data_IF_600752375468
#
_entry.id   IF_600752375468
#
_cell.length_a   1.000
_cell.length_b   1.000
_cell.length_c   1.000
_cell.angle_alpha   90.00
_cell.angle_beta   90.00
_cell.angle_gamma   90.00
#
_symmetry.space_group_name_H-M   'P 1'
#
loop_
_entity.id
_entity.type
_entity.pdbx_description
1 polymer ?
#
# COMPACT_ATOMS: atom_id res chain seq x y z
N UNK A 1 16.65 -8.95 12.95
CA UNK A 1 16.32 -7.78 13.73
C UNK A 1 15.98 -6.89 11.92
N UNK A 2 14.93 -5.88 12.15
CA UNK A 2 14.30 -5.51 11.01
C UNK A 2 15.36 -3.86 10.55
N UNK A 3 15.17 -3.89 9.16
CA UNK A 3 15.57 -3.07 8.53
C UNK A 3 15.16 -2.41 7.67
N UNK A 4 14.90 -0.72 7.32
CA UNK A 4 14.50 -0.81 5.99
C UNK A 4 15.54 -0.56 4.81
N UNK A 5 14.82 -0.94 3.72
CA UNK A 5 15.32 -0.94 2.39
C UNK A 5 15.27 0.20 1.52
N UNK A 6 15.83 0.61 0.41
CA UNK A 6 16.08 1.78 -0.10
C UNK A 6 14.85 1.53 -1.38
N UNK A 7 13.55 2.02 -1.05
CA UNK A 7 12.77 2.12 -1.82
C UNK A 7 12.14 3.85 -1.78
N UNK A 8 12.73 4.60 -2.28
CA UNK A 8 12.79 6.23 -1.90
C UNK A 8 11.44 6.62 -3.43
N UNK A 9 12.05 5.83 -4.71
CA UNK A 9 10.85 6.19 -5.91
C UNK A 9 10.65 4.59 -5.89
N UNK A 10 9.27 4.33 -6.53
CA UNK A 10 8.69 3.18 -7.28
C UNK A 10 7.76 3.71 -8.17
N UNK A 11 7.84 3.04 -9.71
CA UNK A 11 6.99 3.36 -10.84
C UNK A 11 6.56 2.31 -11.82
N UNK A 12 5.49 2.46 -12.13
CA UNK A 12 5.31 1.84 -13.01
C UNK A 12 5.06 2.48 -14.29
N UNK A 13 5.84 3.60 -14.81
CA UNK A 13 5.86 4.61 -15.24
C UNK A 13 4.59 5.25 -15.88
N UNK A 14 3.54 4.88 -14.98
CA UNK A 14 1.79 5.90 -15.12
C UNK A 14 2.00 6.52 -14.23
N UNK A 15 2.38 6.19 -12.83
CA UNK A 15 2.03 6.42 -11.04
C UNK A 15 3.80 5.91 -10.50
N UNK A 16 4.30 7.30 -9.64
CA UNK A 16 5.13 7.10 -8.55
C UNK A 16 4.72 7.39 -7.38
N UNK A 17 5.31 6.21 -6.72
CA UNK A 17 5.14 6.25 -5.93
C UNK A 17 6.65 6.60 -4.74
N UNK A 18 6.25 8.01 -4.18
CA UNK A 18 7.74 8.49 -3.43
C UNK A 18 7.66 8.63 -2.27
N UNK A 19 8.68 7.97 -1.23
CA UNK A 19 8.64 7.67 -0.44
C UNK A 19 8.18 9.20 0.80
N UNK A 20 7.64 9.06 1.49
CA UNK A 20 7.16 10.25 2.77
C UNK A 20 8.30 9.96 4.29
N UNK A 21 7.36 8.50 4.49
CA UNK A 21 8.01 8.09 5.51
C UNK A 21 8.33 6.67 5.72
N UNK A 22 8.97 6.37 6.76
CA UNK A 22 9.86 4.99 6.98
C UNK A 22 9.72 5.25 8.48
N UNK A 23 8.46 4.53 9.16
CA UNK A 23 7.55 4.02 10.62
C UNK A 23 8.40 3.26 10.89
N UNK A 24 8.92 3.03 12.17
CA UNK A 24 9.91 2.23 12.96
C UNK A 24 8.99 1.17 13.60
N UNK A 25 9.10 -0.08 14.48
CA UNK A 25 7.53 -0.86 15.14
C UNK A 25 7.31 -0.06 15.94
N UNK A 26 6.28 -0.17 16.64
CA UNK A 26 6.23 0.29 18.13
C UNK A 26 5.78 -1.34 18.84
N UNK A 27 5.88 -1.43 19.64
CA UNK A 27 5.76 -2.87 20.56
C UNK A 27 4.46 -2.64 21.34
N UNK A 28 4.64 -1.69 22.29
CA UNK A 28 3.48 -1.22 22.91
C UNK A 28 2.07 -0.90 22.27
N UNK A 29 2.12 -0.29 20.88
CA UNK A 29 0.64 0.16 20.45
C UNK A 29 0.48 -1.62 19.38
N UNK A 30 1.21 -2.45 19.59
CA UNK A 30 1.30 -3.68 18.33
C UNK A 30 1.57 -3.19 16.85
N UNK A 31 2.46 -1.94 16.42
CA UNK A 31 2.60 -1.44 15.65
C UNK A 31 3.71 -1.89 14.95
N UNK A 32 3.52 -3.05 13.63
CA UNK A 32 4.94 -3.15 12.92
C UNK A 32 5.86 -1.94 12.29
N UNK A 33 6.85 -1.82 11.84
CA UNK A 33 7.42 -1.39 10.26
C UNK A 33 6.87 -0.80 9.36
N UNK A 34 6.65 0.35 8.80
CA UNK A 34 5.79 0.82 7.82
C UNK A 34 6.56 2.07 6.80
N UNK A 35 6.26 1.62 5.76
CA UNK A 35 6.37 2.43 4.61
C UNK A 35 5.14 3.85 4.00
N UNK A 36 5.80 4.88 4.15
CA UNK A 36 4.20 5.82 3.97
C UNK A 36 4.86 6.20 2.19
N UNK A 37 3.98 6.12 1.63
CA UNK A 37 4.21 6.64 0.17
C UNK A 37 2.92 7.85 -0.23
N UNK A 38 3.75 9.08 -0.73
CA UNK A 38 2.82 9.53 -1.87
C UNK A 38 2.80 8.98 -2.80
N UNK A 39 1.41 8.98 -3.79
CA UNK A 39 1.47 9.01 -5.33
C UNK A 39 1.37 9.97 -6.19
N UNK A 40 1.52 10.05 -6.72
CA UNK A 40 1.57 11.41 -7.98
C UNK A 40 1.54 10.39 -9.43
N UNK A 41 1.20 11.53 -10.21
CA UNK A 41 1.15 10.73 -11.80
C UNK A 41 2.66 10.55 -12.28
N UNK A 42 3.14 10.13 -13.28
CA UNK A 42 4.79 9.68 -13.50
C UNK A 42 4.88 11.15 -13.85
N UNK A 43 6.61 11.07 -13.46
CA UNK A 43 7.55 12.55 -13.37
C UNK A 43 6.21 13.78 -13.10
N UNK A 44 5.51 14.07 -11.88
CA UNK A 44 4.90 14.92 -11.72
C UNK A 44 4.74 15.21 -9.89
N UNK A 45 5.02 16.09 -9.76
CA UNK A 45 5.50 16.66 -8.21
C UNK A 45 3.68 16.78 -7.16
N UNK A 46 2.41 16.77 -8.25
CA UNK A 46 1.06 16.91 -7.40
C UNK A 46 1.03 15.83 -6.65
N UNK A 47 0.24 15.75 -5.91
CA UNK A 47 0.28 14.30 -4.74
C UNK A 47 -1.32 13.92 -5.38
N UNK A 48 -1.32 12.90 -5.77
CA UNK A 48 -2.63 12.15 -6.34
C UNK A 48 -3.74 11.85 -5.08
N UNK A 49 -2.87 10.79 -4.33
CA UNK A 49 -3.08 9.70 -3.47
C UNK A 49 -1.79 9.54 -2.26
N UNK A 50 -2.25 8.18 -1.37
CA UNK A 50 -1.13 8.36 -1.03
C UNK A 50 -1.54 6.90 -0.53
N UNK A 51 -0.47 5.93 -0.17
CA UNK A 51 -0.68 4.45 0.06
C UNK A 51 0.86 4.20 1.22
N UNK A 52 0.06 3.10 2.30
CA UNK A 52 1.13 2.73 3.10
C UNK A 52 1.28 1.21 3.06
N UNK A 53 2.71 0.62 3.39
CA UNK A 53 2.03 -0.86 3.83
C UNK A 53 3.27 -1.18 4.93
N UNK A 54 2.40 -1.94 6.14
CA UNK A 54 2.94 -2.56 7.16
C UNK A 54 3.62 -4.22 7.05
N UNK A 55 4.95 -3.71 7.55
CA UNK A 55 5.81 -5.39 7.34
C UNK A 55 5.63 -5.54 8.99
N UNK A 56 5.24 -7.05 8.23
CA UNK A 56 5.01 -7.81 9.37
C UNK A 56 3.86 -8.54 9.60
N UNK A 57 3.02 -9.51 10.65
CA UNK A 57 1.56 -10.03 11.00
C UNK A 57 2.06 -9.88 12.26
N UNK A 58 0.77 -9.57 12.99
CA UNK A 58 -0.38 -9.17 13.93
C UNK A 58 -1.43 -9.05 14.23
N UNK A 59 -1.65 -8.88 15.48
CA UNK A 59 -3.62 -8.72 15.42
C UNK A 59 -4.30 -7.14 14.62
N UNK A 60 -3.38 -6.28 14.75
CA UNK A 60 -3.38 -5.24 14.20
C UNK A 60 -3.79 -5.22 12.39
N UNK A 61 -2.22 -5.85 12.09
CA UNK A 61 -2.16 -6.02 10.51
C UNK A 61 -3.42 -7.18 10.34
N UNK A 62 -3.76 -7.92 10.74
CA UNK A 62 -5.19 -8.89 10.54
C UNK A 62 -6.54 -7.97 10.39
N UNK A 63 -6.67 -7.53 11.33
CA UNK A 63 -8.17 -6.46 11.20
C UNK A 63 -7.90 -5.37 9.96
N UNK A 64 -6.78 -4.28 10.18
CA UNK A 64 -6.46 -3.43 9.66
C UNK A 64 -5.77 -3.17 8.48
N UNK A 65 -5.39 -4.88 8.01
CA UNK A 65 -4.27 -4.91 6.81
C UNK A 65 -3.08 -4.18 7.20
N UNK A 66 -2.30 -4.84 6.27
CA UNK A 66 -0.95 -4.69 5.61
C UNK A 66 -0.95 -3.47 4.68
N UNK A 67 -1.65 -3.21 3.79
CA UNK A 67 -1.94 -2.03 2.87
C UNK A 67 -2.88 -0.92 3.03
N UNK A 68 -2.96 0.26 3.17
CA UNK A 68 -4.07 1.26 3.30
C UNK A 68 -3.46 2.31 2.28
N UNK A 69 -4.56 2.70 1.48
CA UNK A 69 -4.62 3.47 0.38
C UNK A 69 -5.63 4.62 0.41
N UNK A 70 -5.36 5.63 -0.35
CA UNK A 70 -6.67 6.65 -0.55
C UNK A 70 -5.57 7.31 -1.79
N UNK A 71 -6.90 7.66 -2.24
CA UNK A 71 -6.98 8.62 -3.97
C UNK A 71 -7.42 9.65 -3.73
N UNK A 72 -7.56 10.77 -4.37
CA UNK A 72 -7.98 12.19 -4.11
C UNK A 72 -9.21 12.15 -5.13
N UNK A 73 -9.99 12.92 -4.62
CA UNK A 73 -11.87 12.18 -5.44
C UNK A 73 -11.61 12.56 -6.96
N UNK A 74 -11.32 14.07 -7.72
CA UNK A 74 -10.82 14.16 -8.90
C UNK A 74 -10.17 13.02 -9.58
N UNK A 75 -9.17 11.90 -9.06
CA UNK A 75 -8.16 11.06 -9.93
C UNK A 75 -9.09 9.34 -9.50
N UNK A 76 -10.57 9.59 -8.82
CA UNK A 76 -10.29 8.01 -8.73
C UNK A 76 -11.81 7.45 -10.51
N UNK A 77 -11.49 6.37 -10.57
CA UNK A 77 -12.10 6.04 -11.48
C UNK A 77 -10.56 5.42 -12.32
N UNK A 78 -9.65 5.96 -12.43
CA UNK A 78 -8.39 5.97 -13.53
C UNK A 78 -8.01 4.84 -13.09
N UNK A 79 -8.56 3.96 -12.18
CA UNK A 79 -7.46 2.69 -11.53
C UNK A 79 -6.21 2.62 -10.49
N UNK A 80 -5.58 4.13 -10.37
CA UNK A 80 -4.31 4.45 -9.93
C UNK A 80 -4.15 3.54 -8.51
N UNK A 81 -5.33 3.17 -7.36
CA UNK A 81 -5.37 2.58 -6.33
C UNK A 81 -4.87 1.11 -6.86
N UNK A 82 -5.39 0.74 -7.76
CA UNK A 82 -5.05 -0.69 -8.59
C UNK A 82 -3.55 -1.02 -8.80
N UNK A 83 -2.78 0.49 -9.77
CA UNK A 83 -1.80 0.49 -9.96
C UNK A 83 -0.32 0.52 -8.52
N UNK A 84 -0.81 1.12 -7.67
CA UNK A 84 -0.55 1.37 -6.54
C UNK A 84 0.06 0.51 -5.29
N UNK A 85 -1.00 -0.62 -5.11
CA UNK A 85 -1.32 -1.81 -4.77
C UNK A 85 -0.22 -2.94 -5.66
N UNK A 86 -0.10 -2.63 -6.54
CA UNK A 86 0.72 -3.54 -7.50
C UNK A 86 2.61 -3.33 -7.30
N UNK A 87 2.59 -1.59 -7.14
CA UNK A 87 3.57 -1.57 -7.25
C UNK A 87 4.41 -1.82 -5.62
N UNK A 88 3.58 -1.34 -4.79
CA UNK A 88 3.82 -1.50 -3.44
C UNK A 88 4.45 -2.78 -3.00
N UNK A 89 3.47 -3.85 -3.49
CA UNK A 89 3.46 -5.24 -3.30
C UNK A 89 5.49 -5.66 -3.37
N UNK A 90 6.23 -5.28 -4.14
CA UNK A 90 7.27 -5.58 -4.17
C UNK A 90 8.48 -4.97 -2.87
N UNK A 91 7.82 -3.91 -1.57
CA UNK A 91 8.26 -3.61 -1.11
C UNK A 91 8.16 -4.97 0.07
N UNK A 92 6.99 -5.68 0.13
CA UNK A 92 6.83 -6.65 0.61
C UNK A 92 7.52 -7.94 0.50
N UNK A 93 7.79 -8.23 -0.93
CA UNK A 93 8.36 -9.32 -1.71
C UNK A 93 9.81 -9.28 -1.11
N UNK A 94 10.60 -8.08 -0.95
CA UNK A 94 11.44 -8.06 -0.32
C UNK A 94 11.84 -7.72 0.48
N UNK A 95 11.09 -7.77 1.69
CA UNK A 95 10.79 -8.24 3.08
C UNK A 95 10.48 -9.74 3.09
N UNK A 96 10.51 -10.05 2.37
CA UNK A 96 10.57 -11.71 2.41
C UNK A 96 8.84 -12.12 3.21
N UNK A 97 7.84 -11.15 2.58
CA UNK A 97 6.60 -11.21 3.01
C UNK A 97 5.75 -12.78 2.11
N UNK A 98 5.17 -13.70 2.48
CA UNK A 98 4.56 -14.25 1.64
C UNK A 98 2.88 -13.94 1.27
N UNK A 99 2.35 -13.53 2.42
CA UNK A 99 1.10 -12.73 2.14
C UNK A 99 0.91 -11.40 2.49
N UNK A 100 -0.44 -10.79 2.12
CA UNK A 100 -0.60 -9.32 2.30
C UNK A 100 -1.79 -9.68 2.04
N UNK A 101 -2.17 -8.71 3.62
CA UNK A 101 -3.75 -8.29 3.40
C UNK A 101 -4.31 -6.87 3.30
N UNK A 102 -5.10 -7.33 2.74
CA UNK A 102 -5.73 -5.56 2.20
C UNK A 102 -7.18 -6.04 2.53
N UNK A 103 -7.54 -4.66 3.90
CA UNK A 103 -8.73 -4.96 4.44
C UNK A 103 -9.23 -3.69 3.52
N UNK A 104 -10.33 -4.00 2.72
CA UNK A 104 -11.05 -2.91 1.74
C UNK A 104 -12.47 -2.98 2.96
N UNK A 105 -12.98 -2.04 2.87
CA UNK A 105 -14.15 -1.18 3.38
C UNK A 105 -15.14 -2.14 2.34
N UNK A 106 -15.96 -3.67 3.15
CA UNK A 106 -16.68 -3.99 2.41
C UNK A 106 -18.08 -3.47 1.28
N UNK A 107 -18.16 -1.98 1.79
CA UNK A 107 -19.25 -0.89 1.20
C UNK A 107 -18.42 -0.37 0.05
N UNK A 108 -17.00 -0.29 -0.12
CA UNK A 108 -16.71 0.16 -0.96
C UNK A 108 -16.16 -0.39 -2.55
N UNK A 109 -17.16 -0.31 -3.13
CA UNK A 109 -17.66 -1.17 -4.82
C UNK A 109 -16.48 -0.95 -5.51
N UNK A 110 -15.88 0.34 -5.51
CA UNK A 110 -14.65 0.34 -6.27
C UNK A 110 -13.46 -0.52 -5.61
N UNK A 111 -13.08 -0.38 -4.03
CA UNK A 111 -11.98 -1.22 -3.72
C UNK A 111 -12.28 -2.56 -4.02
N UNK A 112 -13.31 -3.19 -3.61
CA UNK A 112 -13.67 -4.43 -4.45
C UNK A 112 -13.23 -4.76 -5.73
N UNK A 113 -13.60 -4.30 -6.68
CA UNK A 113 -13.29 -4.57 -8.03
C UNK A 113 -11.70 -4.36 -8.17
N UNK A 114 -11.06 -3.56 -7.34
CA UNK A 114 -9.38 -2.91 -7.57
C UNK A 114 -9.05 -4.30 -7.10
N UNK A 115 -9.31 -4.80 -5.71
CA UNK A 115 -8.92 -6.32 -5.17
C UNK A 115 -8.95 -7.54 -6.72
N UNK A 116 -10.32 -7.18 -7.13
CA UNK A 116 -10.23 -8.55 -8.03
C UNK A 116 -9.45 -8.53 -9.25
N UNK A 117 -9.35 -7.15 -9.74
CA UNK A 117 -8.56 -6.93 -10.87
C UNK A 117 -6.90 -7.04 -10.76
N UNK A 118 -6.74 -6.84 -9.50
CA UNK A 118 -5.16 -6.97 -9.02
C UNK A 118 -4.90 -8.78 -8.68
N UNK A 119 -6.15 -9.60 -9.08
CA UNK A 119 -5.14 -10.88 -8.80
C UNK A 119 -5.57 -11.32 -6.92
N UNK A 120 -5.90 -10.78 -6.47
CA UNK A 120 -6.22 -11.03 -5.16
C UNK A 120 -7.39 -11.81 -4.91
N UNK A 121 -6.83 -12.90 -3.71
CA UNK A 121 -8.38 -13.83 -3.49
C UNK A 121 -8.75 -13.31 -2.44
N UNK A 122 -10.46 -12.74 -2.56
CA UNK A 122 -10.99 -12.78 -1.43
C UNK A 122 -11.00 -13.92 -0.45
N UNK A 123 -10.69 -13.85 0.46
CA UNK A 123 -10.93 -14.33 1.90
C UNK A 123 -12.11 -13.87 2.85
N UNK A 124 -13.25 -14.69 2.39
CA UNK A 124 -13.97 -14.39 3.46
C UNK A 124 -14.33 -15.16 4.93
#
# INVERSE_FOLDING_TARGET
MFYFKDFDLLTDDDIDLKIEKKVPANEEKGRVPSYKYRITLHNMEDTIGAIDIRIGHNENTYYGGNIGYTINEEYRGNSYASKACKIIREVAIVHGMEKLIITCNPDNFPSRRTCEKSGLKLRE
#
